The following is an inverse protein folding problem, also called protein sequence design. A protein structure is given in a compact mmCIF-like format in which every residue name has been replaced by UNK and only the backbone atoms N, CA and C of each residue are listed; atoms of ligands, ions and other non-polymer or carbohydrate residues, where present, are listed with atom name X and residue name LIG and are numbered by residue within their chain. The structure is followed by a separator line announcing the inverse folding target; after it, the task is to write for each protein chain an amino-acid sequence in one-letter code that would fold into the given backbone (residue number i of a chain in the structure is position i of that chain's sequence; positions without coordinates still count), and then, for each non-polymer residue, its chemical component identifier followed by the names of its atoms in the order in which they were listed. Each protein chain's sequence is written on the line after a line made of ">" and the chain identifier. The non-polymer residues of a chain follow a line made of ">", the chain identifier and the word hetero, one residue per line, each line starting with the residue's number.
data_IF_154674555261
#
_entry.id   IF_154674555261
#
_cell.length_a   1.000
_cell.length_b   1.000
_cell.length_c   1.000
_cell.angle_alpha   90.00
_cell.angle_beta   90.00
_cell.angle_gamma   90.00
#
_symmetry.space_group_name_H-M   'P 1'
#
loop_
_entity.id
_entity.type
_entity.pdbx_description
1 polymer ?
#
# COMPACT_ATOMS: atom_id res chain seq x y z
N UNK A 1 4.20 -23.24 12.40
CA UNK A 1 2.99 -23.40 12.98
C UNK A 1 1.69 -23.83 12.49
N UNK A 2 1.11 -24.52 14.34
CA UNK A 2 0.00 -25.00 13.67
C UNK A 2 -1.33 -24.33 14.11
N UNK A 3 -2.33 -24.52 12.51
CA UNK A 3 -3.64 -24.33 13.27
C UNK A 3 -4.27 -24.76 13.79
N UNK A 4 -5.01 -24.34 14.58
CA UNK A 4 -6.02 -24.95 15.35
C UNK A 4 -7.44 -24.91 14.65
N UNK A 5 -7.75 -24.72 13.82
CA UNK A 5 -8.43 -24.84 12.60
C UNK A 5 -8.24 -23.98 11.00
N UNK A 6 -8.95 -24.96 10.02
CA UNK A 6 -9.01 -24.32 8.58
C UNK A 6 -9.89 -23.74 8.67
N UNK A 7 -11.19 -22.34 8.32
CA UNK A 7 -12.14 -22.66 7.35
C UNK A 7 -12.48 -22.85 5.70
N UNK A 8 -13.35 -24.01 6.03
CA UNK A 8 -13.82 -24.44 4.28
C UNK A 8 -15.13 -23.57 3.98
N UNK A 9 -15.31 -23.03 2.56
CA UNK A 9 -16.44 -22.69 2.11
C UNK A 9 -17.37 -23.52 2.32
N UNK A 10 -18.75 -23.46 2.86
CA UNK A 10 -19.96 -23.48 2.54
C UNK A 10 -20.59 -23.32 1.22
N UNK A 11 -21.49 -24.71 1.49
CA UNK A 11 -22.15 -24.32 -0.45
C UNK A 11 -23.37 -23.17 -0.29
N UNK A 12 -23.11 -22.68 0.61
CA UNK A 12 -23.86 -21.23 1.06
C UNK A 12 -23.37 -20.19 0.89
N UNK A 13 -22.03 -20.47 0.79
CA UNK A 13 -21.28 -19.15 0.31
C UNK A 13 -20.61 -18.58 1.92
N UNK A 14 -20.81 -19.67 3.21
CA UNK A 14 -20.24 -18.98 4.38
C UNK A 14 -19.15 -19.83 4.57
N UNK A 15 -18.52 -20.27 5.91
CA UNK A 15 -17.49 -20.82 6.02
C UNK A 15 -17.64 -21.73 7.47
N UNK A 16 -17.20 -23.19 7.32
CA UNK A 16 -17.30 -24.55 7.94
C UNK A 16 -16.20 -24.58 9.07
N UNK A 17 -15.81 -24.35 9.93
CA UNK A 17 -14.70 -24.58 10.92
C UNK A 17 -14.31 -26.30 10.58
N UNK A 18 -13.53 -26.81 10.63
CA UNK A 18 -12.38 -27.84 9.95
C UNK A 18 -11.57 -27.87 11.02
N UNK A 19 -11.33 -29.40 11.88
CA UNK A 19 -10.35 -29.22 13.07
C UNK A 19 -9.45 -30.46 12.25
N UNK A 20 -7.92 -30.48 13.00
CA UNK A 20 -7.02 -30.94 12.23
C UNK A 20 -7.62 -32.79 13.04
N UNK A 21 -8.14 -32.86 14.44
CA UNK A 21 -8.84 -34.17 14.99
C UNK A 21 -9.92 -34.86 13.76
N UNK A 22 -10.58 -34.07 12.80
CA UNK A 22 -11.34 -34.68 11.52
C UNK A 22 -10.27 -34.90 10.34
N UNK A 23 -9.10 -35.19 10.20
CA UNK A 23 -8.01 -35.90 9.51
C UNK A 23 -7.59 -36.93 9.13
N UNK A 24 -8.30 -37.46 10.65
CA UNK A 24 -8.40 -38.92 10.68
C UNK A 24 -8.91 -39.86 10.04
N UNK A 25 -10.31 -39.47 9.68
CA UNK A 25 -11.26 -39.57 8.43
C UNK A 25 -10.41 -40.03 6.95
N UNK A 26 -10.36 -40.57 6.48
CA UNK A 26 -9.57 -40.81 4.85
C UNK A 26 -10.56 -40.19 3.70
N UNK A 27 -11.60 -40.65 3.78
CA UNK A 27 -12.81 -40.06 2.93
C UNK A 27 -13.17 -38.64 3.37
N UNK A 28 -13.29 -38.49 4.27
CA UNK A 28 -13.28 -36.67 5.01
C UNK A 28 -11.82 -35.96 4.23
N UNK A 29 -10.65 -36.14 4.75
CA UNK A 29 -9.05 -36.22 4.36
C UNK A 29 -9.04 -36.01 2.86
N UNK A 30 -9.77 -36.52 2.11
CA UNK A 30 -9.44 -37.14 1.10
C UNK A 30 -10.49 -35.95 -0.39
N UNK A 31 -11.76 -35.03 0.16
CA UNK A 31 -12.63 -34.49 -0.01
C UNK A 31 -11.89 -33.22 0.57
N UNK A 32 -11.16 -32.92 1.23
CA UNK A 32 -10.69 -31.33 1.67
C UNK A 32 -9.68 -31.55 0.58
N UNK A 33 -9.03 -31.96 -0.47
CA UNK A 33 -8.10 -31.50 -1.22
C UNK A 33 -8.54 -31.07 -2.59
N UNK A 34 -9.76 -31.16 -3.14
CA UNK A 34 -10.87 -29.93 -3.44
C UNK A 34 -10.33 -28.97 -3.50
N UNK A 35 -10.89 -28.61 -2.13
CA UNK A 35 -11.46 -27.49 -1.14
C UNK A 35 -10.31 -27.04 -0.68
N UNK A 36 -10.79 -25.13 -0.97
CA UNK A 36 -10.39 -24.01 -0.31
C UNK A 36 -10.36 -23.84 1.05
N UNK A 37 -8.97 -24.05 2.11
CA UNK A 37 -8.91 -23.94 3.15
C UNK A 37 -8.54 -22.54 3.44
N UNK A 38 -9.14 -21.73 4.48
CA UNK A 38 -8.62 -20.47 4.72
C UNK A 38 -7.74 -20.49 6.62
N UNK A 39 -7.34 -19.64 6.63
CA UNK A 39 -7.12 -19.45 8.23
C UNK A 39 -7.98 -18.74 8.62
N UNK A 40 -8.28 -18.58 10.09
CA UNK A 40 -9.09 -17.50 11.03
C UNK A 40 -9.18 -16.10 9.96
N UNK A 41 -8.28 -15.63 9.74
CA UNK A 41 -8.02 -14.68 9.20
C UNK A 41 -8.65 -14.08 7.85
N UNK A 42 -8.88 -15.58 6.83
CA UNK A 42 -9.30 -15.45 5.68
C UNK A 42 -7.88 -15.17 4.50
N UNK A 43 -6.90 -15.35 4.95
CA UNK A 43 -5.56 -14.85 4.03
C UNK A 43 -4.84 -15.34 3.66
N UNK A 44 -4.40 -16.53 4.42
CA UNK A 44 -4.03 -17.71 3.94
C UNK A 44 -4.14 -19.05 4.29
N UNK A 45 -4.34 -19.71 2.84
CA UNK A 45 -4.67 -20.49 1.96
C UNK A 45 -3.40 -22.15 2.64
N UNK A 46 -4.71 -22.86 3.59
CA UNK A 46 -4.45 -23.64 4.36
C UNK A 46 -4.10 -25.11 3.44
N UNK A 47 -4.03 -26.44 4.02
CA UNK A 47 -3.49 -27.54 2.97
C UNK A 47 -3.76 -28.66 4.86
N UNK A 48 -4.35 -29.50 4.30
CA UNK A 48 -4.25 -30.64 5.17
C UNK A 48 -3.04 -31.33 5.09
N UNK A 49 -2.80 -31.96 5.94
CA UNK A 49 -1.32 -32.78 6.32
C UNK A 49 -1.38 -34.16 7.65
N UNK A 50 -2.28 -35.10 7.22
CA UNK A 50 -1.92 -35.91 7.80
C UNK A 50 -0.60 -36.77 8.57
N UNK A 51 -0.95 -36.81 9.94
CA UNK A 51 0.08 -37.59 10.56
C UNK A 51 -0.92 -38.80 11.52
N UNK A 52 0.03 -39.94 11.67
CA UNK A 52 -1.25 -40.89 12.37
C UNK A 52 -0.86 -40.23 13.77
N UNK A 53 -0.45 -39.22 14.55
CA UNK A 53 -0.20 -38.77 15.75
C UNK A 53 -0.39 -37.57 16.24
N UNK A 54 -0.02 -36.48 15.27
CA UNK A 54 -0.67 -34.54 14.85
C UNK A 54 -0.92 -34.66 13.48
N UNK A 55 -2.24 -35.26 12.98
CA UNK A 55 -2.85 -34.13 11.86
C UNK A 55 -2.77 -32.61 12.26
N UNK A 56 -2.96 -32.28 11.15
CA UNK A 56 -2.52 -30.02 11.65
C UNK A 56 -2.46 -29.76 10.15
N UNK A 57 -3.31 -28.47 9.84
CA UNK A 57 -2.99 -27.60 8.88
C UNK A 57 -1.42 -27.31 8.50
N UNK A 58 -1.08 -26.88 7.58
CA UNK A 58 0.34 -26.28 7.40
C UNK A 58 -0.15 -24.72 5.87
N UNK A 59 0.30 -24.20 5.59
CA UNK A 59 0.06 -23.24 4.71
C UNK A 59 1.72 -23.61 3.66
N UNK A 60 1.44 -23.74 2.11
CA UNK A 60 2.24 -24.10 1.35
C UNK A 60 3.72 -22.99 1.52
N UNK A 61 3.09 -21.46 1.34
CA UNK A 61 4.24 -20.16 1.64
C UNK A 61 4.17 -20.08 2.82
N UNK A 62 5.24 -19.63 3.30
CA UNK A 62 5.70 -18.36 4.70
C UNK A 62 3.96 -17.67 4.59
N UNK A 63 3.74 -17.56 5.90
CA UNK A 63 2.55 -16.70 6.59
C UNK A 63 3.36 -15.76 7.10
N UNK A 64 2.73 -14.40 6.12
CA UNK A 64 3.43 -13.49 5.47
C UNK A 64 3.09 -12.21 6.60
N UNK A 65 4.04 -11.31 6.84
CA UNK A 65 3.80 -10.72 7.96
C UNK A 65 3.83 -9.51 7.92
N UNK A 66 2.66 -8.48 8.47
CA UNK A 66 2.76 -6.99 8.27
C UNK A 66 4.59 -6.53 8.44
N UNK A 67 4.88 -5.68 8.04
CA UNK A 67 6.29 -5.50 8.14
C UNK A 67 6.78 -4.45 9.23
N UNK A 68 5.43 -3.48 9.74
CA UNK A 68 5.55 -3.34 10.81
C UNK A 68 4.04 -3.05 11.31
N UNK A 69 4.17 -2.55 12.49
CA UNK A 69 2.53 -1.84 13.41
C UNK A 69 2.33 -1.05 13.51
N UNK A 70 1.29 -0.53 12.81
CA UNK A 70 1.22 1.10 12.56
C UNK A 70 0.73 1.46 13.68
N UNK A 71 0.88 2.74 14.12
CA UNK A 71 0.55 3.16 15.50
C UNK A 71 -0.53 3.54 15.33
N UNK A 72 -1.60 3.70 16.47
CA UNK A 72 -3.22 3.97 16.93
C UNK A 72 -3.09 5.64 16.04
N UNK A 73 -3.92 5.10 14.79
CA UNK A 73 -4.10 6.03 13.67
C UNK A 73 -5.14 7.28 14.99
N UNK A 74 -5.37 8.48 14.28
CA UNK A 74 -6.04 9.60 14.71
C UNK A 74 -7.24 9.61 13.97
N UNK A 75 -8.63 10.17 14.96
CA UNK A 75 -9.87 10.48 14.00
C UNK A 75 -9.47 11.71 12.80
N UNK A 76 -8.41 12.51 12.40
CA UNK A 76 -8.26 12.99 11.41
C UNK A 76 -7.47 12.17 10.20
N UNK A 77 -6.76 11.38 10.37
CA UNK A 77 -6.27 10.14 9.34
C UNK A 77 -7.63 9.14 8.85
N UNK A 78 -7.97 8.48 9.74
CA UNK A 78 -9.35 7.75 9.14
C UNK A 78 -10.19 8.95 8.56
N UNK A 79 -10.74 9.80 8.58
CA UNK A 79 -11.72 10.99 7.88
C UNK A 79 -11.18 11.05 6.82
N UNK A 80 -9.51 11.25 6.85
CA UNK A 80 -8.82 11.94 5.36
C UNK A 80 -9.00 10.28 4.32
N UNK A 81 -8.26 9.13 4.71
CA UNK A 81 -8.20 8.03 4.17
C UNK A 81 -9.89 7.65 3.49
N UNK A 82 -11.10 7.93 4.15
CA UNK A 82 -12.38 7.81 3.59
C UNK A 82 -12.23 8.85 2.43
N UNK A 83 -12.31 10.28 2.94
CA UNK A 83 -12.10 11.02 1.74
C UNK A 83 -11.82 10.97 0.42
N UNK A 84 -10.62 10.42 0.52
CA UNK A 84 -9.43 9.78 -0.62
C UNK A 84 -9.98 8.69 -1.23
N UNK A 85 -10.29 7.93 -0.31
CA UNK A 85 -11.27 6.94 -1.16
C UNK A 85 -12.20 7.46 -1.55
N UNK A 86 -13.20 7.75 -1.28
CA UNK A 86 -14.29 8.36 -2.15
C UNK A 86 -14.35 9.29 -2.87
N UNK A 87 -12.98 9.96 -3.08
CA UNK A 87 -12.63 11.25 -4.02
C UNK A 87 -12.43 10.59 -5.26
N UNK A 88 -11.12 9.79 -4.78
CA UNK A 88 -10.87 8.43 -5.91
C UNK A 88 -11.94 8.22 -6.96
N UNK A 89 -12.84 6.79 -6.44
CA UNK A 89 -13.50 6.22 -6.95
C UNK A 89 -15.10 7.47 -7.35
N UNK A 90 -15.15 8.80 -7.21
CA UNK A 90 -15.79 9.97 -8.20
C UNK A 90 -14.92 10.40 -9.41
N UNK A 91 -13.86 10.57 -9.18
CA UNK A 91 -12.77 10.92 -9.81
C UNK A 91 -12.16 10.23 -11.28
N UNK A 92 -12.70 10.72 -12.68
CA UNK A 92 -12.60 10.07 -13.52
C UNK A 92 -12.49 11.73 -14.88
N UNK A 93 -10.99 11.87 -15.62
CA UNK A 93 -9.63 11.41 -14.90
C UNK A 93 -9.69 11.95 -13.71
N UNK A 94 -8.56 11.29 -12.85
CA UNK A 94 -7.92 12.02 -11.98
C UNK A 94 -6.85 12.05 -12.33
N UNK A 95 -6.33 13.26 -12.13
CA UNK A 95 -4.74 13.61 -12.78
C UNK A 95 -3.86 13.97 -11.26
N UNK A 96 -2.82 13.27 -10.85
CA UNK A 96 -1.94 13.28 -9.74
C UNK A 96 -0.93 14.50 -10.58
N UNK A 97 -0.57 15.76 -9.88
CA UNK A 97 0.57 16.33 -10.02
C UNK A 97 1.18 17.32 -8.80
N UNK A 98 1.69 17.93 -9.18
CA UNK A 98 2.59 19.12 -8.35
C UNK A 98 1.93 20.89 -9.16
N UNK A 99 2.39 21.86 -8.05
CA UNK A 99 2.56 22.56 -8.81
C UNK A 99 3.52 23.38 -8.76
N UNK A 100 4.47 24.09 -9.40
CA UNK A 100 5.70 24.28 -10.33
C UNK A 100 5.57 26.01 -10.76
N UNK A 101 6.49 26.78 -10.85
CA UNK A 101 6.70 28.22 -11.37
C UNK A 101 7.38 28.52 -12.18
N UNK A 102 7.29 27.39 -13.55
CA UNK A 102 8.62 27.71 -14.69
C UNK A 102 7.89 29.29 -14.97
N UNK A 103 8.99 30.20 -15.13
CA UNK A 103 8.94 31.63 -15.33
C UNK A 103 8.04 32.52 -14.57
N UNK A 104 7.98 31.73 -13.08
CA UNK A 104 7.74 32.41 -12.24
C UNK A 104 5.74 32.81 -11.99
N UNK A 105 4.99 31.67 -13.65
CA UNK A 105 3.31 31.51 -13.33
C UNK A 105 3.07 30.19 -12.30
N UNK A 106 2.13 30.07 -11.85
CA UNK A 106 2.12 28.89 -11.07
C UNK A 106 1.59 27.97 -12.38
N UNK A 107 1.85 26.91 -12.82
CA UNK A 107 1.21 26.02 -13.32
C UNK A 107 1.47 24.49 -12.98
N UNK A 108 0.03 23.67 -12.92
CA UNK A 108 0.10 22.60 -12.50
C UNK A 108 0.66 20.99 -13.58
N UNK A 109 2.17 20.85 -13.31
CA UNK A 109 2.54 19.47 -14.01
C UNK A 109 1.86 18.37 -13.42
N UNK A 110 1.63 17.65 -14.41
CA UNK A 110 1.06 16.25 -14.63
C UNK A 110 2.26 15.23 -13.97
N UNK A 111 1.78 14.46 -13.22
CA UNK A 111 2.63 13.33 -13.09
C UNK A 111 1.91 11.81 -13.72
N UNK A 112 0.53 11.87 -13.42
CA UNK A 112 -0.05 10.97 -13.65
C UNK A 112 -1.62 11.31 -13.90
N UNK A 113 -2.20 11.02 -15.27
CA UNK A 113 -3.52 10.63 -15.53
C UNK A 113 -4.40 9.55 -15.53
N UNK A 114 -4.82 9.19 -14.54
CA UNK A 114 -5.76 8.31 -14.57
C UNK A 114 -7.02 7.92 -15.03
N UNK A 115 -7.59 6.99 -15.01
CA UNK A 115 -8.55 6.42 -15.82
C UNK A 115 -9.24 4.81 -15.72
N UNK A 116 -10.39 5.21 -15.20
CA UNK A 116 -11.17 3.88 -14.77
C UNK A 116 -10.30 3.19 -13.74
N UNK A 117 -10.01 3.82 -12.82
CA UNK A 117 -9.08 3.85 -11.43
C UNK A 117 -10.47 3.15 -10.19
N UNK A 118 -10.33 2.11 -9.33
CA UNK A 118 -10.80 1.90 -8.16
C UNK A 118 -10.50 2.16 -6.96
N UNK A 119 -10.37 2.49 -5.81
CA UNK A 119 -9.28 3.20 -4.75
C UNK A 119 -10.32 2.06 -3.76
N UNK A 120 -9.20 2.25 -3.05
CA UNK A 120 -9.79 1.19 -1.44
C UNK A 120 -8.85 1.55 -0.56
N UNK A 121 -8.97 1.30 0.65
CA UNK A 121 -8.82 1.69 1.84
C UNK A 121 -8.03 0.58 2.50
N UNK A 122 -6.93 0.63 3.29
CA UNK A 122 -6.37 -0.28 4.22
C UNK A 122 -6.23 -1.51 3.16
N UNK A 123 -5.76 -1.49 2.21
CA UNK A 123 -5.03 -2.29 1.36
C UNK A 123 -3.92 -3.12 1.81
N UNK A 124 -4.21 -4.42 1.79
CA UNK A 124 -2.68 -5.30 2.28
C UNK A 124 -2.07 -5.56 0.70
N UNK A 125 -0.60 -5.09 0.74
CA UNK A 125 0.09 -5.62 -0.91
C UNK A 125 1.00 -6.32 -0.44
N UNK A 126 1.47 -7.16 -1.05
CA UNK A 126 2.59 -8.43 -0.73
C UNK A 126 3.71 -7.66 -1.60
N UNK A 127 4.82 -7.29 -0.70
CA UNK A 127 6.68 -7.26 -0.93
C UNK A 127 7.25 -8.26 -0.92
N UNK A 128 7.35 -9.23 -0.57
CA UNK A 128 8.28 -10.40 -0.40
C UNK A 128 7.54 -11.60 0.06
N UNK A 129 8.19 -12.84 -0.21
CA UNK A 129 7.88 -13.73 -0.05
C UNK A 129 7.41 -14.22 1.69
N UNK A 130 8.48 -13.42 2.83
CA UNK A 130 7.96 -13.03 4.14
C UNK A 130 6.89 -12.00 4.77
N UNK A 131 6.55 -11.10 4.06
CA UNK A 131 6.18 -10.02 4.15
C UNK A 131 5.00 -8.87 3.43
N UNK A 132 4.04 -7.92 3.62
CA UNK A 132 2.96 -7.62 3.21
C UNK A 132 3.20 -6.06 4.04
N UNK A 133 2.86 -5.31 3.16
CA UNK A 133 2.41 -3.36 3.57
C UNK A 133 1.12 -3.82 3.29
N UNK A 134 0.50 -2.73 4.74
CA UNK A 134 -0.76 -2.09 4.13
C UNK A 134 -0.75 -0.40 3.76
N UNK A 135 -1.33 -0.65 2.80
CA UNK A 135 -1.22 0.96 2.21
C UNK A 135 -2.53 1.47 2.94
N UNK A 136 -2.94 2.81 3.40
CA UNK A 136 -3.71 4.00 3.79
C UNK A 136 -5.06 3.72 2.79
N UNK A 137 -4.60 3.95 1.18
CA UNK A 137 -5.31 4.01 0.15
C UNK A 137 -4.43 3.10 -0.91
N UNK A 138 -5.19 2.19 -1.79
CA UNK A 138 -5.10 1.74 -2.89
C UNK A 138 -5.77 2.22 -3.78
N UNK A 139 -5.30 2.47 -5.29
CA UNK A 139 -5.99 2.86 -6.32
C UNK A 139 -4.90 1.60 -7.24
N UNK A 140 -5.90 1.24 -8.08
CA UNK A 140 -5.87 0.13 -9.21
C UNK A 140 -6.74 0.47 -10.68
N UNK A 141 -6.01 0.69 -11.72
CA UNK A 141 -6.71 0.52 -12.87
C UNK A 141 -8.12 -0.72 -12.83
N UNK A 142 -8.84 -1.03 -13.73
CA UNK A 142 -10.08 -2.02 -13.66
C UNK A 142 -9.79 -2.94 -14.79
N UNK A 143 -8.54 -2.08 -15.59
CA UNK A 143 -7.80 -2.70 -16.91
C UNK A 143 -6.72 -3.76 -16.06
N UNK A 144 -6.74 -4.97 -16.44
CA UNK A 144 -5.73 -6.31 -15.91
C UNK A 144 -4.42 -5.94 -16.30
N UNK A 145 -3.95 -4.70 -16.40
CA UNK A 145 -2.24 -4.08 -17.00
C UNK A 145 -1.96 -3.58 -15.36
N UNK A 146 -0.74 -3.58 -15.69
CA UNK A 146 0.45 -3.11 -14.42
C UNK A 146 1.01 -2.44 -15.27
N UNK A 147 1.11 -1.21 -15.80
CA UNK A 147 2.20 -0.85 -16.88
C UNK A 147 2.60 0.54 -16.36
N UNK A 148 3.20 1.30 -16.99
CA UNK A 148 3.81 2.56 -16.83
C UNK A 148 2.46 3.82 -16.68
N UNK A 149 1.87 3.68 -17.69
CA UNK A 149 0.04 4.22 -18.39
C UNK A 149 -0.54 4.19 -17.17
N UNK A 150 -0.83 3.17 -16.25
CA UNK A 150 -1.76 2.34 -15.58
C UNK A 150 -0.57 1.62 -14.56
N UNK A 151 -0.09 2.42 -13.64
CA UNK A 151 0.55 2.30 -12.37
C UNK A 151 -0.12 1.69 -11.09
N UNK A 152 0.38 1.09 -10.22
CA UNK A 152 -0.86 1.39 -8.92
C UNK A 152 -0.48 2.05 -8.29
N UNK A 153 -1.12 2.54 -7.73
CA UNK A 153 -0.89 4.35 -6.94
C UNK A 153 -1.55 4.05 -5.23
N UNK A 154 -0.53 3.84 -4.27
CA UNK A 154 -0.66 4.18 -3.43
C UNK A 154 -1.20 5.53 -2.53
N UNK A 155 -1.34 5.88 -1.40
CA UNK A 155 -1.41 7.05 -0.81
C UNK A 155 -1.34 6.68 0.99
N UNK A 156 -0.23 7.00 1.09
CA UNK A 156 0.35 6.74 2.62
C UNK A 156 -0.09 8.34 3.50
N UNK A 157 -0.99 8.36 4.17
CA UNK A 157 -1.53 9.60 4.88
C UNK A 157 -0.73 9.55 6.36
N UNK A 158 0.37 10.77 5.86
CA UNK A 158 0.71 11.30 7.28
C UNK A 158 0.34 12.05 7.95
N UNK A 159 0.20 12.17 9.39
CA UNK A 159 -0.55 12.68 10.31
C UNK A 159 0.65 12.84 11.21
N UNK A 160 0.58 12.20 12.36
CA UNK A 160 1.31 12.07 13.83
C UNK A 160 2.68 11.14 13.43
N UNK A 161 2.53 11.09 12.33
CA UNK A 161 3.80 9.47 12.39
C UNK A 161 4.15 9.75 10.39
N UNK A 162 5.67 9.57 10.64
CA UNK A 162 6.09 8.97 9.06
C UNK A 162 6.06 7.78 8.93
N UNK A 163 5.65 7.27 7.34
CA UNK A 163 6.16 5.96 7.29
C UNK A 163 7.31 5.02 7.96
N UNK A 164 7.64 4.20 8.51
CA UNK A 164 8.79 3.91 9.38
C UNK A 164 9.66 3.16 8.47
N UNK A 165 11.03 3.12 8.73
CA UNK A 165 12.39 2.86 8.26
C UNK A 165 12.11 1.79 7.25
N UNK A 166 11.43 0.56 7.86
CA UNK A 166 11.71 -0.31 7.08
C UNK A 166 10.63 -0.51 5.94
N UNK A 167 9.50 -0.29 6.59
CA UNK A 167 8.19 -0.36 5.18
C UNK A 167 8.74 0.88 4.12
N UNK A 168 9.15 1.59 4.85
CA UNK A 168 9.87 3.00 3.65
C UNK A 168 11.09 2.28 2.71
N UNK A 169 11.75 1.81 3.07
CA UNK A 169 13.18 1.46 2.55
C UNK A 169 12.27 0.11 1.54
N UNK A 170 11.60 -0.84 2.58
CA UNK A 170 10.68 -1.88 1.59
C UNK A 170 9.93 -1.42 0.29
N UNK A 171 9.05 -0.68 0.48
CA UNK A 171 8.36 0.10 -0.56
C UNK A 171 9.15 0.79 -1.67
N UNK A 172 10.35 1.59 -1.37
CA UNK A 172 11.14 2.00 -2.59
C UNK A 172 12.28 1.17 -2.96
N UNK A 173 11.95 0.24 -2.42
CA UNK A 173 12.66 -1.62 -3.38
C UNK A 173 11.49 -2.22 -4.32
N UNK A 174 9.79 -1.87 -4.23
CA UNK A 174 9.30 -2.39 -4.72
C UNK A 174 8.89 -1.51 -5.88
N UNK A 175 9.04 -0.03 -5.35
CA UNK A 175 8.78 0.89 -6.80
C UNK A 175 10.38 1.07 -7.54
N UNK A 176 11.22 0.43 -7.72
CA UNK A 176 12.17 0.10 -8.59
C UNK A 176 11.91 -0.78 -9.52
N UNK A 177 10.77 -2.16 -9.33
CA UNK A 177 10.54 -3.23 -10.28
C UNK A 177 8.65 -3.21 -10.50
N UNK A 178 8.34 -2.24 -10.08
CA UNK A 178 6.28 -2.31 -10.44
C UNK A 178 6.38 -1.04 -10.80
N UNK A 179 5.51 -0.64 -11.39
CA UNK A 179 4.94 0.61 -11.92
C UNK A 179 3.86 0.56 -10.43
N UNK A 180 4.61 1.10 -9.44
CA UNK A 180 3.86 1.97 -7.92
C UNK A 180 4.60 3.00 -7.82
N UNK A 181 3.67 3.75 -7.57
CA UNK A 181 3.79 5.41 -7.25
C UNK A 181 2.97 5.81 -5.68
N UNK A 182 3.85 5.62 -4.53
CA UNK A 182 3.13 6.08 -3.24
C UNK A 182 3.27 7.28 -3.25
N UNK A 183 2.12 7.74 -2.92
CA UNK A 183 1.76 9.69 -2.50
C UNK A 183 2.13 9.46 -1.00
N UNK A 184 2.75 10.42 -0.69
CA UNK A 184 2.70 10.32 1.08
C UNK A 184 2.51 12.17 0.84
N UNK A 185 1.10 11.69 1.49
CA UNK A 185 -0.28 12.70 1.74
C UNK A 185 0.28 13.45 3.04
N UNK A 186 0.56 14.29 3.90
CA UNK A 186 0.50 15.06 4.66
C UNK A 186 -0.72 15.90 4.77
N UNK A 187 -1.62 15.57 6.19
CA UNK A 187 -2.25 16.61 6.76
C UNK A 187 -2.36 17.34 7.44
N UNK A 188 -1.04 17.94 7.05
CA UNK A 188 -0.63 19.42 7.59
C UNK A 188 0.05 19.93 6.06
N UNK A 189 0.06 21.45 6.85
CA UNK A 189 0.63 22.46 5.78
C UNK A 189 -0.42 23.23 4.97
N UNK A 190 -1.40 23.35 5.66
CA UNK A 190 -2.64 23.94 4.98
C UNK A 190 -2.79 23.85 3.16
N UNK A 191 -3.33 22.89 2.98
CA UNK A 191 -3.51 22.44 1.60
C UNK A 191 -2.14 23.36 0.59
N UNK A 192 -1.07 23.76 0.77
CA UNK A 192 0.32 23.55 0.59
C UNK A 192 0.62 22.73 0.06
N UNK A 193 0.62 21.67 0.69
CA UNK A 193 1.55 19.78 0.38
C UNK A 193 0.79 19.36 -0.23
N UNK A 194 -0.82 19.22 0.36
CA UNK A 194 -1.40 17.97 -0.81
C UNK A 194 -3.03 18.56 -0.90
N UNK A 195 -3.81 18.58 -1.74
CA UNK A 195 -5.02 18.92 -2.21
C UNK A 195 -5.58 18.37 -3.19
N UNK A 196 -6.98 18.01 -2.63
CA UNK A 196 -7.66 16.96 -4.06
C UNK A 196 -8.66 18.27 -4.65
N UNK A 197 -9.35 18.29 -5.73
CA UNK A 197 -10.42 19.22 -6.03
C UNK A 197 -10.81 18.48 -7.08
N UNK A 198 -12.42 18.45 -7.45
CA UNK A 198 -12.67 18.80 -9.08
C UNK A 198 -12.41 19.91 -9.74
N UNK A 199 -12.47 20.02 -10.94
CA UNK A 199 -12.63 20.73 -12.14
C UNK A 199 -13.05 20.76 -13.20
N UNK A 200 -13.84 20.02 -13.37
CA UNK A 200 -15.03 19.92 -14.59
C UNK A 200 -15.40 18.48 -14.58
N UNK A 201 -17.00 18.90 -14.19
CA UNK A 201 -18.02 17.51 -13.89
C UNK A 201 -17.06 16.59 -13.02
N UNK A 202 -17.23 15.66 -13.32
CA UNK A 202 -15.96 14.48 -12.20
C UNK A 202 -14.28 14.39 -12.82
N UNK A 203 -14.11 14.91 -13.76
CA UNK A 203 -12.23 15.46 -13.90
C UNK A 203 -11.84 15.66 -12.67
N UNK A 204 -11.31 15.79 -12.04
CA UNK A 204 -10.80 15.72 -10.98
C UNK A 204 -8.82 15.74 -10.60
N UNK A 205 -8.29 16.71 -9.66
CA UNK A 205 -6.83 16.94 -9.67
C UNK A 205 -6.52 16.45 -7.89
N UNK A 206 -5.49 15.83 -7.94
CA UNK A 206 -4.78 15.35 -6.78
C UNK A 206 -3.43 15.97 -6.37
N UNK A 207 -2.86 17.31 -5.64
CA UNK A 207 -2.16 17.30 -5.94
C UNK A 207 -1.19 16.66 -4.68
N UNK A 208 -0.09 15.97 -4.88
CA UNK A 208 0.67 15.34 -4.52
C UNK A 208 2.74 16.18 -5.02
N UNK A 209 2.77 16.90 -3.47
CA UNK A 209 4.12 17.12 -4.13
C UNK A 209 5.07 15.90 -3.61
N UNK A 210 4.60 15.08 -2.87
CA UNK A 210 5.69 14.12 -2.35
C UNK A 210 5.27 12.67 -2.81
N UNK A 211 6.10 12.06 -3.51
CA UNK A 211 5.93 10.74 -3.50
C UNK A 211 7.09 9.66 -3.96
N UNK A 212 7.00 8.58 -3.18
CA UNK A 212 7.79 7.63 -4.01
C UNK A 212 7.66 7.02 -5.01
N UNK A 213 8.97 6.81 -5.86
CA UNK A 213 8.70 6.04 -7.66
C UNK A 213 10.06 5.61 -7.65
N UNK A 214 9.95 4.75 -8.78
CA UNK A 214 11.46 4.32 -9.23
C UNK A 214 12.58 4.48 -8.56
N UNK A 215 12.58 3.87 -7.05
CA UNK A 215 12.80 3.62 -5.94
C UNK A 215 13.80 5.16 -4.82
N UNK A 216 13.34 6.14 -5.35
CA UNK A 216 13.37 7.11 -4.87
C UNK A 216 12.53 7.71 -4.46
N UNK A 217 13.05 9.06 -3.67
CA UNK A 217 11.72 10.17 -2.68
C UNK A 217 11.35 10.81 -3.85
N UNK A 218 10.40 11.58 -4.02
CA UNK A 218 10.58 12.96 -5.15
C UNK A 218 9.90 14.23 -4.15
N UNK A 219 10.50 15.27 -4.59
CA UNK A 219 9.43 16.46 -4.16
C UNK A 219 9.77 17.52 -5.71
N UNK A 220 7.93 17.45 -5.85
CA UNK A 220 7.82 17.95 -7.12
C UNK A 220 8.30 17.10 -7.99
N UNK A 221 9.09 17.89 -9.01
CA UNK A 221 10.29 17.50 -10.16
C UNK A 221 11.73 17.23 -9.86
N UNK A 222 12.11 17.18 -8.78
CA UNK A 222 13.03 16.94 -8.16
C UNK A 222 13.43 16.02 -7.54
N UNK A 223 14.28 14.70 -7.93
CA UNK A 223 14.61 13.67 -7.48
C UNK A 223 15.40 13.83 -5.96
N UNK A 224 15.27 13.31 -4.65
CA UNK A 224 16.08 13.35 -3.49
C UNK A 224 17.23 13.41 -4.36
N UNK A 225 17.66 12.49 -5.09
CA UNK A 225 19.55 12.80 -5.07
C UNK A 225 19.80 13.75 -6.13
N UNK A 226 18.80 14.19 -6.70
CA UNK A 226 19.36 15.89 -7.39
C UNK A 226 19.33 17.35 -6.51
N UNK A 227 18.51 17.34 -5.19
CA UNK A 227 18.69 18.41 -4.42
C UNK A 227 19.85 18.06 -3.52
N UNK A 228 20.65 19.34 -3.57
CA UNK A 228 22.12 19.89 -2.89
C UNK A 228 21.76 19.91 -1.67
N UNK A 229 21.79 18.14 -0.81
CA UNK A 229 21.66 18.53 0.35
C UNK A 229 23.50 19.54 1.07
N UNK A 230 23.31 19.88 2.17
CA UNK A 230 24.61 20.52 2.84
C UNK A 230 25.35 19.02 3.34
N UNK A 231 24.86 17.86 3.69
CA UNK A 231 25.44 17.22 4.17
C UNK A 231 25.64 15.92 2.89
N UNK A 232 26.98 15.51 2.82
CA UNK A 232 27.44 14.22 2.09
C UNK A 232 26.50 13.26 2.32
N UNK A 233 25.09 12.91 1.69
CA UNK A 233 24.45 11.80 1.73
C UNK A 233 25.12 10.43 1.51
N UNK A 234 25.15 9.50 1.90
CA UNK A 234 25.36 8.09 1.41
C UNK A 234 24.30 7.53 0.99
N UNK A 235 23.86 7.77 -0.21
CA UNK A 235 22.32 7.59 -0.77
C UNK A 235 22.43 6.20 -1.58
N UNK A 236 22.93 5.50 -1.20
CA UNK A 236 23.29 3.54 -0.84
C UNK A 236 22.63 3.44 0.32
N UNK A 237 22.98 4.08 1.35
CA UNK A 237 22.67 3.54 2.83
C UNK A 237 21.24 4.03 2.77
N UNK A 238 20.48 2.48 3.27
CA UNK A 238 19.17 2.71 3.36
C UNK A 238 18.56 3.78 4.80
N UNK A 239 19.75 3.80 5.43
CA UNK A 239 19.61 4.33 6.96
C UNK A 239 19.70 5.56 6.82
N UNK A 240 20.90 6.42 5.98
CA UNK A 240 21.52 7.49 5.34
C UNK A 240 20.35 7.82 4.66
N UNK A 241 20.11 7.49 3.60
CA UNK A 241 18.79 7.70 2.72
C UNK A 241 17.38 7.90 3.52
N UNK A 242 17.10 7.24 4.43
CA UNK A 242 15.63 7.49 5.17
C UNK A 242 15.32 8.87 6.34
N UNK A 243 16.80 8.68 6.87
CA UNK A 243 17.09 9.93 8.00
C UNK A 243 16.75 10.76 6.82
N UNK A 244 17.51 11.18 5.36
CA UNK A 244 17.63 12.45 4.47
C UNK A 244 16.13 12.94 4.45
N UNK A 245 15.44 11.80 4.08
CA UNK A 245 13.63 12.44 3.86
C UNK A 245 13.11 12.68 5.05
N UNK A 246 13.33 11.96 6.25
CA UNK A 246 12.72 11.93 7.15
C UNK A 246 13.06 13.50 8.16
N UNK A 247 14.46 14.12 7.82
CA UNK A 247 15.29 15.30 7.91
C UNK A 247 14.29 16.80 6.90
N UNK A 248 14.39 16.16 5.79
CA UNK A 248 13.30 17.43 4.65
C UNK A 248 12.12 17.60 5.24
N UNK A 249 11.01 16.90 5.74
CA UNK A 249 9.70 17.02 6.26
C UNK A 249 9.72 17.61 7.27
N UNK A 250 10.57 17.56 8.50
CA UNK A 250 10.73 18.50 9.65
C UNK A 250 11.15 20.04 9.15
N UNK A 251 11.97 20.49 8.31
CA UNK A 251 12.52 21.45 8.36
C UNK A 251 12.19 22.33 7.45
N UNK A 252 11.57 22.21 6.05
CA UNK A 252 11.11 22.76 4.97
C UNK A 252 9.71 23.28 4.85
N UNK A 253 9.36 22.01 5.72
CA UNK A 253 7.73 22.31 5.25
C UNK A 253 6.24 22.17 6.29
N UNK A 254 7.40 22.29 7.65
CA UNK A 254 6.09 22.98 9.10
C UNK A 254 6.72 24.57 9.22
N UNK A 255 7.02 25.21 8.51
CA UNK A 255 7.36 26.36 8.83
C UNK A 255 5.74 27.18 7.51
#
# INVERSE_FOLDING_TARGET
>A
MKYEYALKNDDNGGYERVYPSSLHDAVFRESLKSETLLDSEQKVRLYPRYRKDAPHFYARSSIRRRLASKPKDTSAHDREVKSLVSFGNNADPLTVGYYDFPKGEKEFQEIYRLRDYEWDSECSYVIDRYNYVQFDVLGRSKKIGLREKQPLVAIEVVDTHFIDKKSFNKIRQMTRFNPLVVIVYFLFGEGKLNHKKYTRGNAARLRANFYIEDGSFWIGKYRLEEKHFSKKINFKSEDDYYDAVRALEVNEYIR
#
